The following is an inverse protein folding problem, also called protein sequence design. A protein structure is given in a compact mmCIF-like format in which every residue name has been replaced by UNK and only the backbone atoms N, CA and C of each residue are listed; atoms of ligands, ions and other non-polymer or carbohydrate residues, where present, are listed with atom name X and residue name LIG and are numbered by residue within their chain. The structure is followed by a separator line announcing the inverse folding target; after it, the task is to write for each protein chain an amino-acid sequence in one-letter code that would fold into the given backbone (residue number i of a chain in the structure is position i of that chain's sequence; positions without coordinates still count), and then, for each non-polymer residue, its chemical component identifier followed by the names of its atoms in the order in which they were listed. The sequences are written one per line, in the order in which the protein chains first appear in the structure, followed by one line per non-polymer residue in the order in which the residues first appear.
data_IF_104924010633
#
_entry.id   IF_104924010633
#
_cell.length_a   1.000
_cell.length_b   1.000
_cell.length_c   1.000
_cell.angle_alpha   90.00
_cell.angle_beta   90.00
_cell.angle_gamma   90.00
#
_symmetry.space_group_name_H-M   'P 1'
#
loop_
_entity.id
_entity.type
_entity.pdbx_description
1 polymer ?
#
# COMPACT_ATOMS: atom_id res chain seq x y z
N UNK A 1 -9.50 -7.64 37.02
CA UNK A 1 -8.43 -7.91 36.40
C UNK A 1 -8.83 -7.35 35.05
N UNK A 2 -7.29 -6.50 34.77
CA UNK A 2 -7.41 -5.67 33.60
C UNK A 2 -6.84 -6.76 32.42
N UNK A 3 -7.52 -6.22 31.85
CA UNK A 3 -7.89 -7.59 30.58
C UNK A 3 -6.50 -7.42 29.55
N UNK A 4 -5.52 -8.41 29.51
CA UNK A 4 -4.26 -8.26 28.74
C UNK A 4 -4.93 -7.39 27.08
N UNK A 5 -3.93 -6.33 26.76
CA UNK A 5 -3.94 -6.15 25.69
C UNK A 5 -3.40 -7.51 24.31
N UNK A 6 -3.94 -7.61 23.40
CA UNK A 6 -3.47 -8.26 22.07
C UNK A 6 -2.08 -7.63 22.03
N UNK A 7 -1.14 -8.52 21.25
CA UNK A 7 0.53 -7.59 21.14
C UNK A 7 0.61 -7.49 19.58
N UNK A 8 0.51 -6.43 18.53
CA UNK A 8 0.40 -6.77 17.48
C UNK A 8 1.79 -6.40 17.28
N UNK A 9 2.43 -6.96 16.07
CA UNK A 9 4.25 -6.58 15.27
C UNK A 9 3.55 -5.91 14.44
N UNK A 10 4.43 -4.92 14.34
CA UNK A 10 4.03 -4.21 13.00
C UNK A 10 5.46 -4.01 12.72
N UNK A 11 5.58 -4.19 11.03
CA UNK A 11 6.83 -4.17 10.20
C UNK A 11 6.58 -3.84 8.89
N UNK A 12 7.40 -2.63 8.57
CA UNK A 12 8.05 -1.96 7.70
C UNK A 12 9.43 -2.61 7.09
N UNK A 13 9.53 -2.50 5.73
CA UNK A 13 10.25 -2.62 5.35
C UNK A 13 12.01 -2.30 5.15
N UNK A 14 11.72 -0.92 4.93
CA UNK A 14 12.73 -0.35 4.98
C UNK A 14 13.42 0.41 6.31
N UNK A 15 12.22 0.24 7.22
CA UNK A 15 12.99 0.26 9.00
C UNK A 15 13.40 -0.72 9.55
N UNK A 16 12.59 -2.08 9.31
CA UNK A 16 12.75 -3.21 10.06
C UNK A 16 14.36 -4.11 8.86
N UNK A 17 13.81 -4.31 7.70
CA UNK A 17 14.02 -5.20 7.22
C UNK A 17 15.86 -5.06 6.58
N UNK A 18 15.49 -4.14 5.23
CA UNK A 18 16.83 -3.47 4.33
C UNK A 18 16.79 -2.05 4.40
N UNK A 19 18.49 -2.00 4.31
CA UNK A 19 18.59 -0.38 4.02
C UNK A 19 17.95 -0.17 2.26
N UNK A 20 17.36 0.73 2.09
CA UNK A 20 16.90 0.98 0.88
C UNK A 20 17.03 2.33 0.67
N UNK A 21 17.43 3.12 -0.51
CA UNK A 21 17.57 4.87 -0.65
C UNK A 21 16.82 5.93 -0.12
N UNK A 22 17.27 6.51 0.43
CA UNK A 22 16.70 7.35 1.38
C UNK A 22 15.33 7.88 0.76
N UNK A 23 15.22 8.22 -0.51
CA UNK A 23 14.02 8.90 -1.21
C UNK A 23 13.39 8.05 -1.79
N UNK A 24 13.44 6.55 -1.35
CA UNK A 24 12.41 5.67 -1.21
C UNK A 24 11.86 5.08 -0.37
N UNK A 25 13.05 5.13 1.23
CA UNK A 25 12.86 4.95 2.54
C UNK A 25 12.44 5.86 3.33
N UNK A 26 11.70 7.58 2.94
CA UNK A 26 11.18 8.25 3.66
C UNK A 26 9.49 7.81 3.50
N UNK A 27 9.13 7.32 2.40
CA UNK A 27 7.58 6.68 2.16
C UNK A 27 7.53 6.03 3.77
N UNK A 28 8.49 4.81 3.52
CA UNK A 28 8.65 3.63 5.19
C UNK A 28 8.47 3.93 5.81
N UNK A 29 9.25 4.90 6.07
CA UNK A 29 9.36 5.69 7.51
C UNK A 29 8.12 6.61 8.06
N UNK A 30 7.17 6.84 6.86
CA UNK A 30 6.31 8.02 7.28
C UNK A 30 5.08 6.58 7.44
N UNK A 31 4.92 5.66 6.84
CA UNK A 31 4.00 4.69 6.89
C UNK A 31 4.16 4.02 8.50
N UNK A 32 5.59 3.49 8.32
CA UNK A 32 5.62 2.81 9.96
C UNK A 32 5.50 3.94 10.70
N UNK A 33 5.99 5.15 10.50
CA UNK A 33 5.32 6.10 11.95
C UNK A 33 4.20 6.17 12.06
N UNK A 34 2.63 6.37 10.84
CA UNK A 34 1.45 5.73 11.16
C UNK A 34 0.98 4.71 11.78
N UNK A 35 1.88 3.57 11.71
CA UNK A 35 1.44 2.28 12.03
C UNK A 35 1.85 2.27 13.92
N UNK A 36 2.59 3.46 14.51
CA UNK A 36 2.94 3.52 15.99
C UNK A 36 1.29 3.54 16.63
N UNK A 37 0.28 4.04 15.66
CA UNK A 37 -0.97 5.05 16.50
C UNK A 37 -1.47 3.48 16.57
N UNK A 38 -1.59 2.40 16.15
CA UNK A 38 -2.01 1.44 16.93
C UNK A 38 -1.33 1.12 18.13
N UNK A 39 -0.25 1.65 19.16
CA UNK A 39 -0.32 2.12 20.11
C UNK A 39 -1.67 2.16 21.18
N UNK A 40 -2.07 3.02 20.81
CA UNK A 40 -3.69 3.39 21.28
C UNK A 40 -4.75 2.23 21.95
N UNK A 41 -4.27 0.90 20.62
CA UNK A 41 -5.21 -0.26 21.24
C UNK A 41 -4.40 -1.52 21.47
N UNK A 42 -3.44 -1.91 20.75
CA UNK A 42 -2.57 -2.95 21.00
C UNK A 42 -1.27 -2.75 21.78
N UNK A 43 -0.63 -3.67 22.39
CA UNK A 43 0.75 -3.63 22.97
C UNK A 43 1.80 -3.51 21.72
N UNK A 44 2.31 -2.45 20.92
CA UNK A 44 2.88 -2.63 19.46
C UNK A 44 4.80 -3.75 20.50
N UNK A 45 4.74 -4.50 19.12
CA UNK A 45 5.89 -5.57 19.01
C UNK A 45 6.30 -5.09 17.40
N UNK A 46 7.91 -4.96 17.61
CA UNK A 46 8.48 -4.50 16.40
C UNK A 46 10.05 -4.48 16.89
N UNK A 47 10.92 -4.51 15.62
CA UNK A 47 12.30 -4.05 15.92
C UNK A 47 12.76 -3.15 14.74
N UNK A 48 14.11 -2.33 14.69
CA UNK A 48 14.49 -1.76 13.67
C UNK A 48 15.93 -2.32 13.31
N UNK A 49 16.22 -1.52 12.58
CA UNK A 49 17.52 -1.39 12.27
C UNK A 49 18.39 -0.54 12.92
N UNK A 50 19.65 -0.54 13.19
CA UNK A 50 20.49 0.39 13.44
C UNK A 50 20.36 1.36 13.99
N UNK A 51 19.91 2.16 11.97
CA UNK A 51 19.81 3.51 11.82
C UNK A 51 18.28 4.11 12.50
N UNK A 52 17.60 3.43 13.05
CA UNK A 52 16.65 3.57 13.86
C UNK A 52 16.67 3.65 15.13
N UNK A 53 17.46 3.18 15.86
CA UNK A 53 17.02 2.92 17.28
C UNK A 53 16.93 3.97 18.15
N UNK A 54 17.64 5.29 17.87
CA UNK A 54 16.95 6.41 17.91
C UNK A 54 16.19 7.44 17.52
N UNK A 55 15.21 6.43 16.37
CA UNK A 55 14.15 7.33 16.31
C UNK A 55 12.89 6.91 16.42
N UNK A 56 12.93 5.48 16.60
CA UNK A 56 11.56 4.72 17.49
C UNK A 56 11.96 3.88 18.21
N UNK A 57 10.59 3.81 19.15
CA UNK A 57 10.90 2.95 21.04
C UNK A 57 10.98 1.77 20.02
N UNK A 58 11.92 0.86 19.66
CA UNK A 58 11.97 -0.79 19.31
C UNK A 58 13.42 -0.74 19.70
N UNK A 59 14.09 -1.85 20.37
CA UNK A 59 14.88 -2.47 19.87
C UNK A 59 15.88 -2.98 18.95
N UNK A 60 17.10 -3.63 18.55
CA UNK A 60 17.13 -4.56 17.30
C UNK A 60 16.46 -5.68 17.51
N UNK A 61 16.33 -6.70 16.61
CA UNK A 61 15.66 -7.80 16.70
C UNK A 61 15.37 -8.81 15.32
N UNK A 62 14.56 -9.40 14.91
CA UNK A 62 14.35 -9.96 14.25
C UNK A 62 12.96 -10.36 13.85
N UNK A 63 12.46 -10.34 12.68
CA UNK A 63 10.87 -11.08 11.98
C UNK A 63 10.71 -12.41 12.62
N UNK A 64 11.77 -13.45 12.87
CA UNK A 64 11.61 -14.32 13.77
C UNK A 64 10.53 -14.52 15.07
N UNK A 65 11.74 -13.49 15.97
CA UNK A 65 11.60 -13.31 17.09
C UNK A 65 10.22 -12.48 17.52
N UNK A 66 9.89 -11.38 16.88
CA UNK A 66 8.63 -11.23 16.51
C UNK A 66 7.49 -11.64 16.84
N UNK A 67 7.37 -12.57 16.01
CA UNK A 67 6.20 -14.10 15.66
C UNK A 67 6.49 -14.95 16.63
N UNK A 68 7.40 -14.81 17.30
CA UNK A 68 6.92 -16.14 18.31
C UNK A 68 6.43 -15.03 19.75
N UNK A 69 6.59 -14.28 19.90
CA UNK A 69 5.94 -13.38 21.33
C UNK A 69 5.08 -12.47 20.43
N UNK A 70 3.90 -12.06 19.65
CA UNK A 70 3.02 -11.81 19.01
C UNK A 70 1.45 -12.45 18.86
N UNK A 71 0.26 -12.08 19.02
CA UNK A 71 -0.92 -12.31 18.43
C UNK A 71 -1.28 -12.05 17.55
N UNK A 72 -1.02 -11.17 16.59
CA UNK A 72 -1.03 -10.33 15.65
C UNK A 72 -0.64 -9.98 14.53
N UNK A 73 0.10 -9.61 13.40
CA UNK A 73 1.00 -8.97 12.84
C UNK A 73 0.40 -7.72 11.47
N UNK A 74 0.78 -7.13 11.34
CA UNK A 74 0.52 -6.22 10.23
C UNK A 74 2.25 -5.97 9.70
N UNK A 75 2.30 -6.12 8.22
CA UNK A 75 3.27 -5.97 7.03
C UNK A 75 3.48 -5.36 6.25
N UNK A 76 4.35 -4.12 6.14
CA UNK A 76 4.46 -3.24 4.51
C UNK A 76 5.81 -3.63 4.38
N UNK A 77 5.74 -4.33 2.57
CA UNK A 77 6.64 -4.58 1.96
C UNK A 77 6.69 -4.64 0.89
N UNK A 78 7.69 -4.27 0.25
CA UNK A 78 7.83 -4.22 -1.45
C UNK A 78 7.37 -5.46 -1.92
N UNK A 79 6.75 -5.37 -3.22
CA UNK A 79 6.50 -6.78 -4.03
C UNK A 79 7.27 -7.42 -4.71
N UNK A 80 8.46 -6.33 -4.66
CA UNK A 80 9.99 -6.67 -5.84
C UNK A 80 10.45 -8.00 -4.87
N UNK A 81 11.36 -9.04 -5.30
CA UNK A 81 11.67 -10.10 -4.94
C UNK A 81 10.85 -11.34 -4.60
N UNK A 82 9.39 -10.84 -4.24
CA UNK A 82 8.61 -11.57 -3.54
C UNK A 82 8.80 -11.29 -1.78
N UNK A 83 9.23 -9.65 -1.74
CA UNK A 83 9.14 -9.72 -0.24
C UNK A 83 8.19 -9.65 0.51
N UNK A 84 7.26 -8.88 0.43
CA UNK A 84 5.52 -8.98 1.31
C UNK A 84 5.54 -10.58 1.01
N UNK A 85 5.32 -11.22 0.14
CA UNK A 85 4.74 -12.42 -0.11
C UNK A 85 5.48 -13.68 0.79
N UNK A 86 6.76 -13.73 0.83
CA UNK A 86 7.50 -14.60 1.82
C UNK A 86 7.29 -14.23 3.23
N UNK A 87 7.28 -12.76 3.88
CA UNK A 87 6.88 -12.31 4.81
C UNK A 87 5.46 -12.88 5.63
N UNK A 88 4.82 -12.83 4.57
CA UNK A 88 2.87 -13.35 4.85
C UNK A 88 3.00 -14.45 4.86
N UNK A 89 3.84 -15.35 4.17
CA UNK A 89 4.15 -17.01 4.33
C UNK A 89 4.39 -17.37 5.78
N UNK A 90 5.71 -16.64 5.96
CA UNK A 90 6.17 -16.80 7.86
C UNK A 90 4.98 -16.18 9.01
N UNK A 91 4.61 -15.31 8.51
CA UNK A 91 3.17 -15.07 9.37
C UNK A 91 2.06 -15.96 9.62
N UNK A 92 1.92 -16.69 8.35
CA UNK A 92 0.77 -17.84 8.35
C UNK A 92 1.49 -19.33 9.10
N UNK A 93 2.88 -19.79 8.77
CA UNK A 93 3.45 -20.52 9.13
C UNK A 93 3.32 -20.92 10.56
N UNK A 94 4.26 -19.80 11.08
CA UNK A 94 3.80 -19.19 12.45
C UNK A 94 2.24 -19.16 13.46
N UNK A 95 1.75 -19.19 12.55
CA UNK A 95 0.14 -19.29 13.22
C UNK A 95 -0.47 -18.03 13.82
N UNK A 96 -0.05 -16.39 13.34
CA UNK A 96 -0.35 -15.60 13.91
C UNK A 96 -1.00 -15.23 13.00
N UNK A 97 -2.00 -14.36 13.66
CA UNK A 97 -3.37 -13.59 13.02
C UNK A 97 -2.59 -12.19 12.14
N UNK A 98 -3.20 -12.89 10.94
CA UNK A 98 -3.02 -11.80 9.72
C UNK A 98 -3.74 -10.77 10.01
N UNK A 99 -3.02 -9.28 9.87
CA UNK A 99 -4.33 -8.16 10.06
C UNK A 99 -4.20 -8.14 7.82
N UNK A 100 -3.49 -8.48 7.38
CA UNK A 100 -3.33 -7.82 5.89
C UNK A 100 -4.12 -9.46 5.30
N UNK A 101 -3.60 -9.44 3.82
CA UNK A 101 -3.90 -10.19 2.99
C UNK A 101 -3.52 -11.52 3.03
N UNK A 102 -3.88 -12.74 2.74
CA UNK A 102 -3.44 -14.28 2.56
C UNK A 102 -2.20 -14.19 1.33
N UNK A 103 -1.57 -14.73 1.49
CA UNK A 103 -0.52 -15.16 0.95
C UNK A 103 -0.71 -15.98 -0.66
N UNK A 104 -1.65 -16.37 -0.71
CA UNK A 104 -2.56 -16.85 -1.78
C UNK A 104 -2.35 -15.72 -2.88
N UNK A 105 -3.21 -14.63 -2.26
CA UNK A 105 -3.81 -12.93 -3.07
C UNK A 105 -2.48 -12.21 -3.11
N UNK A 106 -1.38 -11.85 -2.12
CA UNK A 106 -0.62 -11.69 -2.52
C UNK A 106 -0.08 -12.18 -3.68
N UNK A 107 0.70 -13.64 -3.83
CA UNK A 107 0.88 -14.22 -5.01
C UNK A 107 0.41 -13.63 -6.52
N UNK A 108 -1.03 -13.60 -5.88
CA UNK A 108 -1.70 -12.61 -7.51
C UNK A 108 -1.12 -11.12 -7.86
N UNK A 109 -1.50 -10.88 -6.54
CA UNK A 109 -1.10 -9.18 -6.90
C UNK A 109 0.03 -8.91 -6.68
N UNK A 110 1.24 -9.22 -6.70
CA UNK A 110 2.23 -9.12 -6.65
C UNK A 110 3.26 -9.31 -8.02
N UNK A 111 2.36 -10.36 -8.83
CA UNK A 111 2.13 -10.42 -10.62
C UNK A 111 1.06 -9.76 -10.92
N UNK A 112 1.75 -8.01 -11.92
CA UNK A 112 0.62 -8.06 -12.87
C UNK A 112 0.09 -8.42 -13.90
N UNK A 113 1.17 -9.86 -14.64
CA UNK A 113 0.26 -10.40 -15.09
C UNK A 113 -0.80 -11.40 -14.50
N UNK A 114 -0.57 -11.85 -13.83
CA UNK A 114 -1.46 -12.83 -12.27
C UNK A 114 -2.86 -11.82 -12.57
N UNK A 115 -2.47 -10.57 -11.65
CA UNK A 115 -3.79 -9.65 -11.75
C UNK A 115 -4.57 -9.33 -12.77
N UNK A 116 -3.48 -9.17 -13.92
CA UNK A 116 -4.13 -8.70 -15.18
C UNK A 116 -5.79 -9.61 -15.84
N UNK A 117 -5.25 -11.17 -15.50
CA UNK A 117 -5.92 -12.24 -15.47
C UNK A 117 -6.86 -12.69 -14.84
N UNK A 118 -6.98 -12.07 -13.19
CA UNK A 118 -7.61 -12.17 -12.56
C UNK A 118 -8.89 -11.08 -12.72
N UNK A 119 -8.96 -10.06 -13.75
CA UNK A 119 -9.65 -8.93 -13.36
C UNK A 119 -10.34 -8.58 -14.55
N UNK A 120 -9.63 -8.99 -15.92
CA UNK A 120 -9.77 -8.21 -17.14
C UNK A 120 -11.21 -8.59 -17.62
N UNK A 121 -11.99 -9.48 -17.02
CA UNK A 121 -13.44 -9.79 -17.63
C UNK A 121 -14.16 -9.49 -15.97
N UNK A 122 -13.86 -8.80 -15.41
CA UNK A 122 -15.02 -8.44 -14.36
C UNK A 122 -14.28 -6.46 -14.37
N UNK A 123 -13.46 -5.92 -14.70
CA UNK A 123 -13.28 -4.60 -14.91
C UNK A 123 -12.41 -4.34 -15.72
N UNK A 124 -12.70 -2.68 -16.34
CA UNK A 124 -11.90 -2.04 -17.62
C UNK A 124 -10.06 -2.13 -17.04
N UNK A 125 -9.23 -2.86 -17.86
CA UNK A 125 -8.25 -3.04 -17.25
C UNK A 125 -7.44 -2.50 -18.88
N UNK A 126 -6.34 -1.66 -18.82
CA UNK A 126 -5.33 -1.72 -20.01
C UNK A 126 -5.24 -3.11 -20.78
N UNK A 127 -5.20 -3.27 -21.99
CA UNK A 127 -4.61 -4.24 -22.75
C UNK A 127 -3.00 -4.71 -22.72
N UNK A 128 -3.14 -6.12 -21.96
CA UNK A 128 -1.96 -6.54 -21.50
C UNK A 128 -1.88 -7.35 -21.90
N UNK A 129 -0.31 -7.57 -22.48
CA UNK A 129 0.62 -9.09 -23.01
C UNK A 129 1.97 -8.80 -22.64
N UNK A 130 2.61 -10.31 -22.70
CA UNK A 130 3.32 -10.91 -22.65
C UNK A 130 4.60 -10.46 -23.61
N UNK A 131 3.53 -10.24 -25.12
CA UNK A 131 4.71 -9.93 -26.42
C UNK A 131 4.29 -8.44 -26.73
N UNK A 132 5.05 -7.36 -27.61
CA UNK A 132 4.71 -6.12 -28.14
C UNK A 132 2.90 -5.99 -28.61
N UNK A 133 2.67 -4.96 -28.06
CA UNK A 133 1.54 -4.65 -28.38
C UNK A 133 0.84 -4.13 -29.75
N UNK A 134 0.11 -3.74 -30.45
CA UNK A 134 -0.07 -2.98 -31.56
C UNK A 134 -0.25 -1.24 -31.59
N UNK A 135 -0.10 -0.97 -30.47
CA UNK A 135 -0.80 0.17 -29.55
C UNK A 135 0.40 0.61 -28.91
N UNK A 136 0.33 2.31 -28.26
CA UNK A 136 1.22 2.67 -27.29
C UNK A 136 1.16 1.99 -26.44
N UNK A 137 2.16 1.24 -25.61
CA UNK A 137 2.54 0.81 -24.44
C UNK A 137 3.73 1.10 -24.02
N UNK A 138 3.59 0.85 -22.44
CA UNK A 138 4.81 0.57 -21.60
C UNK A 138 5.17 -1.03 -21.44
N UNK A 139 6.83 -0.99 -21.53
CA UNK A 139 6.93 -1.85 -20.61
C UNK A 139 7.40 -2.12 -19.16
N UNK A 140 7.14 -2.91 -18.37
CA UNK A 140 7.21 -2.86 -17.01
C UNK A 140 7.45 -4.52 -16.71
N UNK A 141 8.37 -4.64 -15.61
CA UNK A 141 8.49 -5.68 -14.70
C UNK A 141 7.36 -6.00 -14.34
N UNK A 142 7.21 -7.44 -14.22
CA UNK A 142 6.07 -8.37 -13.95
C UNK A 142 5.38 -8.05 -12.24
N UNK A 143 6.68 -8.03 -11.41
CA UNK A 143 7.07 -8.28 -9.95
C UNK A 143 8.19 -6.78 -9.67
N UNK A 144 6.81 -5.73 -9.17
CA UNK A 144 8.04 -4.79 -9.00
C UNK A 144 6.97 -3.48 -7.91
N UNK A 145 7.30 -2.48 -7.51
CA UNK A 145 6.17 -1.70 -7.01
C UNK A 145 7.15 0.15 -7.15
N UNK A 146 6.34 0.90 -7.28
CA UNK A 146 6.43 2.10 -7.40
C UNK A 146 6.78 2.95 -8.59
N UNK A 147 6.95 1.93 -9.72
CA UNK A 147 6.80 2.37 -11.08
C UNK A 147 8.28 2.08 -11.18
N UNK A 148 9.38 1.56 -10.73
CA UNK A 148 10.44 1.68 -11.45
C UNK A 148 10.23 0.39 -12.12
N UNK A 149 11.47 0.44 -12.99
CA UNK A 149 11.90 0.13 -14.34
C UNK A 149 10.84 0.03 -15.56
N UNK A 150 9.80 1.06 -15.49
CA UNK A 150 9.06 1.22 -16.38
C UNK A 150 9.86 2.04 -17.36
N UNK A 151 9.45 0.73 -19.02
CA UNK A 151 9.74 2.51 -19.85
C UNK A 151 9.10 2.35 -21.01
N UNK A 152 9.35 3.11 -22.00
CA UNK A 152 8.21 3.12 -23.10
C UNK A 152 8.48 2.33 -24.24
N UNK A 153 7.58 1.76 -24.85
CA UNK A 153 7.58 0.73 -25.76
C UNK A 153 8.68 0.00 -25.95
N UNK A 154 9.15 -0.67 -26.89
CA UNK A 154 10.46 -1.71 -27.39
C UNK A 154 10.11 -3.80 -26.90
N UNK A 155 11.23 -3.81 -27.11
CA UNK A 155 11.03 -5.52 -26.77
C UNK A 155 10.80 -5.81 -25.33
N UNK A 156 9.67 -6.90 -24.78
CA UNK A 156 9.44 -7.40 -23.51
C UNK A 156 9.86 -8.63 -23.26
N UNK A 157 10.82 -8.09 -22.61
CA UNK A 157 11.89 -9.49 -22.63
C UNK A 157 11.48 -10.26 -21.22
N UNK A 158 11.83 -11.45 -20.84
CA UNK A 158 11.11 -12.14 -20.42
C UNK A 158 11.30 -12.20 -18.57
N UNK A 159 10.00 -11.80 -17.76
CA UNK A 159 9.72 -11.10 -16.35
C UNK A 159 9.55 -10.10 -16.58
N UNK A 160 8.95 -9.71 -17.93
CA UNK A 160 8.26 -8.57 -17.94
C UNK A 160 7.05 -8.43 -18.47
N UNK A 161 6.08 -7.57 -18.71
CA UNK A 161 4.85 -7.46 -19.69
C UNK A 161 4.98 -5.76 -20.40
N UNK A 162 4.06 -5.92 -21.55
CA UNK A 162 3.42 -4.77 -21.96
C UNK A 162 2.24 -4.39 -21.94
N UNK A 163 2.01 -2.63 -21.35
CA UNK A 163 0.98 -2.80 -21.00
C UNK A 163 0.37 -1.54 -21.80
N UNK A 164 -0.55 -1.42 -22.57
CA UNK A 164 -0.93 0.01 -23.05
C UNK A 164 -0.75 1.22 -22.31
N UNK A 165 -0.32 1.73 -22.77
CA UNK A 165 -0.13 3.20 -22.00
C UNK A 165 -1.78 4.08 -22.34
N UNK A 166 -2.11 4.29 -21.23
CA UNK A 166 -3.54 4.97 -21.26
C UNK A 166 -3.39 6.62 -20.63
N UNK A 167 -3.63 7.39 -21.31
CA UNK A 167 -3.71 8.73 -20.34
C UNK A 167 -5.08 9.22 -19.97
N UNK A 168 -4.62 9.69 -18.84
CA UNK A 168 -5.70 10.22 -17.97
C UNK A 168 -5.32 10.25 -17.23
N UNK A 169 -6.09 10.47 -15.68
CA UNK A 169 -5.73 10.79 -14.51
C UNK A 169 -5.37 10.34 -13.50
N UNK A 170 -4.22 9.83 -12.88
CA UNK A 170 -4.05 8.98 -12.17
C UNK A 170 -4.83 9.19 -10.59
N UNK A 171 -5.53 7.94 -10.18
CA UNK A 171 -5.58 7.72 -9.15
C UNK A 171 -5.55 6.97 -8.15
N UNK A 172 -5.82 6.47 -7.10
CA UNK A 172 -5.59 5.27 -6.26
C UNK A 172 -6.80 5.11 -5.26
N UNK A 173 -7.34 4.00 -4.96
CA UNK A 173 -8.50 4.04 -3.74
C UNK A 173 -8.09 3.09 -3.09
N UNK A 174 -8.08 3.83 -1.44
CA UNK A 174 -7.76 2.97 -0.35
C UNK A 174 -8.83 2.03 0.04
N UNK A 175 -8.94 1.06 0.26
CA UNK A 175 -9.94 0.12 0.40
C UNK A 175 -9.64 -0.61 1.74
N UNK A 176 -10.81 -1.00 2.81
CA UNK A 176 -10.62 -2.13 3.57
C UNK A 176 -11.40 -3.49 3.38
N UNK A 177 -11.01 -4.21 3.31
CA UNK A 177 -11.65 -5.69 2.94
C UNK A 177 -11.65 -6.42 4.40
N UNK A 178 -12.78 -6.94 4.60
CA UNK A 178 -13.36 -8.19 5.71
C UNK A 178 -14.64 -8.58 5.11
N UNK A 179 -15.79 -8.79 5.75
CA UNK A 179 -16.86 -9.35 5.56
C UNK A 179 -17.15 -8.88 4.33
N UNK A 180 -16.80 -7.54 4.01
CA UNK A 180 -17.33 -5.92 3.19
C UNK A 180 -16.20 -5.61 3.19
N UNK A 181 -16.52 -4.66 1.48
CA UNK A 181 -15.61 -3.85 1.54
C UNK A 181 -16.01 -2.37 1.29
N UNK A 182 -14.72 -1.85 1.84
CA UNK A 182 -15.04 -0.65 2.65
C UNK A 182 -14.06 0.92 1.89
N UNK A 183 -14.78 1.82 1.55
CA UNK A 183 -13.56 2.30 0.82
C UNK A 183 -13.21 3.55 2.21
N UNK A 184 -11.96 3.66 1.95
CA UNK A 184 -11.10 4.93 3.29
C UNK A 184 -10.89 6.09 2.64
N UNK A 185 -10.89 6.49 1.68
CA UNK A 185 -9.83 7.40 0.45
C UNK A 185 -9.77 7.14 -0.34
N UNK A 186 -10.36 8.12 -1.62
CA UNK A 186 -9.83 8.07 -3.01
C UNK A 186 -8.83 9.30 -2.84
N UNK A 187 -7.82 8.81 -3.34
CA UNK A 187 -7.02 9.80 -3.65
C UNK A 187 -5.38 10.21 -5.59
N UNK A 188 -5.16 11.01 -5.37
CA UNK A 188 -4.47 11.16 -6.92
C UNK A 188 -2.97 11.04 -6.25
N UNK A 189 -2.43 10.41 -7.47
CA UNK A 189 -0.80 10.19 -7.35
C UNK A 189 -0.68 10.93 -8.09
N UNK A 190 0.37 11.67 -7.75
CA UNK A 190 0.75 11.97 -8.90
C UNK A 190 2.57 11.82 -8.71
N UNK A 191 2.62 11.70 -10.30
CA UNK A 191 3.68 10.75 -10.67
C UNK A 191 4.51 11.78 -11.95
N UNK A 192 5.68 11.24 -11.47
CA UNK A 192 6.85 12.46 -12.40
C UNK A 192 7.55 10.84 -13.27
N UNK A 193 7.69 10.87 -14.77
CA UNK A 193 8.36 9.73 -15.19
C UNK A 193 7.86 8.53 -14.94
N UNK A 194 6.39 7.82 -14.45
CA UNK A 194 5.86 7.21 -13.96
C UNK A 194 6.10 6.51 -12.66
N UNK A 195 7.40 7.30 -11.97
CA UNK A 195 8.20 7.48 -10.47
C UNK A 195 7.06 8.01 -9.52
N UNK A 196 6.53 7.33 -8.63
CA UNK A 196 5.23 8.21 -7.46
C UNK A 196 6.47 9.09 -6.51
N UNK A 197 5.88 10.33 -6.99
CA UNK A 197 6.22 11.39 -6.16
C UNK A 197 5.19 12.01 -4.89
N UNK A 198 3.97 11.59 -5.08
CA UNK A 198 3.21 11.75 -4.12
C UNK A 198 1.55 12.25 -4.09
N UNK A 199 0.98 12.34 -3.74
CA UNK A 199 -0.48 12.34 -3.98
C UNK A 199 -1.74 13.66 -3.54
N UNK A 200 -2.85 13.36 -3.52
CA UNK A 200 -3.63 14.75 -2.95
C UNK A 200 -4.91 14.09 -2.08
N UNK A 201 -4.88 14.14 -1.15
CA UNK A 201 -6.21 13.30 -0.15
C UNK A 201 -7.13 14.47 0.29
N UNK A 202 -8.41 14.22 0.31
CA UNK A 202 -9.12 13.11 -0.93
C UNK A 202 -8.83 13.74 -2.02
N UNK A 203 -8.86 13.20 -3.31
CA UNK A 203 -9.23 13.14 -5.10
C UNK A 203 -10.68 13.66 -4.81
N UNK A 204 -11.00 14.54 -6.04
CA UNK A 204 -12.41 14.45 -6.77
C UNK A 204 -12.54 13.37 -8.17
N UNK A 205 -13.42 12.40 -7.77
CA UNK A 205 -13.84 11.79 -8.74
C UNK A 205 -15.41 11.25 -8.67
N UNK A 206 -15.38 10.48 -9.37
CA UNK A 206 -16.63 9.95 -10.41
C UNK A 206 -17.00 8.54 -9.42
N UNK A 207 -18.45 8.31 -9.46
CA UNK A 207 -18.96 6.80 -8.82
C UNK A 207 -18.24 5.58 -9.26
N UNK A 208 -17.67 6.11 -10.57
CA UNK A 208 -17.23 4.57 -11.66
C UNK A 208 -16.10 4.14 -11.55
N UNK A 209 -15.12 5.24 -10.55
CA UNK A 209 -13.91 4.93 -10.33
C UNK A 209 -13.91 3.54 -8.63
N UNK A 210 -14.82 4.20 -7.59
CA UNK A 210 -15.13 3.12 -6.82
C UNK A 210 -15.81 1.69 -6.91
N UNK A 211 -16.61 1.78 -8.01
CA UNK A 211 -16.78 0.58 -8.61
C UNK A 211 -16.05 0.04 -8.93
N UNK A 212 -15.13 -0.15 -9.99
CA UNK A 212 -14.26 -0.42 -10.52
C UNK A 212 -13.01 -1.21 -9.50
N UNK A 213 -12.75 -0.18 -8.55
CA UNK A 213 -12.22 -1.03 -7.63
C UNK A 213 -12.42 -1.91 -6.84
N UNK A 214 -13.85 -1.38 -6.06
CA UNK A 214 -14.38 -2.84 -5.46
C UNK A 214 -14.36 -4.08 -6.19
N UNK A 215 -15.14 -4.23 -7.32
CA UNK A 215 -15.07 -5.22 -8.13
C UNK A 215 -13.99 -5.89 -8.75
N UNK A 216 -12.79 -5.37 -8.93
CA UNK A 216 -11.37 -5.65 -8.91
C UNK A 216 -10.91 -6.55 -7.71
N UNK A 217 -11.13 -5.66 -6.67
CA UNK A 217 -10.66 -6.25 -5.45
C UNK A 217 -11.44 -7.60 -4.96
N UNK A 218 -13.13 -8.03 -5.35
CA UNK A 218 -13.31 -9.05 -5.43
C UNK A 218 -13.30 -10.30 -6.50
N UNK A 219 -12.80 -9.31 -7.18
CA UNK A 219 -12.18 -11.10 -8.37
C UNK A 219 -10.75 -11.49 -7.97
N UNK A 220 -10.05 -11.32 -6.79
CA UNK A 220 -8.81 -12.13 -6.10
C UNK A 220 -9.71 -12.66 -4.58
N UNK A 221 -9.89 -13.85 -4.37
CA UNK A 221 -9.82 -14.56 -3.35
C UNK A 221 -9.14 -14.24 -1.78
N UNK A 222 -8.99 -13.62 -0.69
CA UNK A 222 -8.01 -13.82 0.03
C UNK A 222 -7.80 -12.48 0.44
N UNK A 223 -7.72 -11.20 -0.56
CA UNK A 223 -7.57 -9.76 0.18
C UNK A 223 -8.54 -9.65 1.48
N UNK A 224 -7.15 -8.81 2.09
CA UNK A 224 -8.30 -8.42 3.55
C UNK A 224 -7.28 -7.50 4.01
N UNK A 225 -7.82 -6.60 4.72
CA UNK A 225 -7.22 -5.42 6.07
C UNK A 225 -7.47 -4.12 4.82
N UNK A 226 -6.29 -3.53 4.74
CA UNK A 226 -6.35 -2.30 3.53
C UNK A 226 -5.26 -2.77 2.37
N UNK A 227 -6.17 -2.67 1.21
CA UNK A 227 -5.88 -2.57 -0.11
C UNK A 227 -6.00 -1.89 -0.79
N UNK A 228 -4.71 -1.23 -1.69
CA UNK A 228 -4.78 -0.13 -2.60
C UNK A 228 -4.85 -0.50 -3.56
N UNK A 229 -5.81 0.19 -4.74
CA UNK A 229 -6.15 0.25 -6.56
C UNK A 229 -5.77 1.10 -6.65
N UNK A 230 -4.51 1.19 -7.67
CA UNK A 230 -4.68 2.15 -8.55
C UNK A 230 -5.22 2.01 -9.97
N UNK A 231 -5.32 3.58 -10.37
CA UNK A 231 -6.52 3.33 -11.18
C UNK A 231 -6.34 4.47 -12.28
N UNK A 232 -6.11 4.63 -13.67
CA UNK A 232 -6.45 5.34 -14.76
C UNK A 232 -7.41 6.27 -15.01
N UNK A 233 -8.29 7.39 -14.79
CA UNK A 233 -9.50 7.87 -15.32
C UNK A 233 -8.65 8.16 -16.40
N UNK A 234 -9.96 7.71 -17.19
CA UNK A 234 -9.98 8.44 -18.86
C UNK A 234 -11.16 8.25 -18.83
N UNK A 235 -11.47 8.02 -20.21
CA UNK A 235 -13.22 7.77 -20.71
C UNK A 235 -14.14 7.06 -20.03
N UNK A 236 -13.44 6.29 -19.08
CA UNK A 236 -13.75 5.08 -18.05
C UNK A 236 -12.21 4.88 -16.77
N UNK A 237 -12.85 4.51 -16.47
CA UNK A 237 -11.53 3.87 -14.75
C UNK A 237 -11.05 3.13 -15.65
N UNK A 238 -9.79 2.32 -15.70
CA UNK A 238 -8.84 1.41 -15.93
C UNK A 238 -7.74 0.84 -14.91
N UNK A 239 -8.26 -0.10 -14.25
CA UNK A 239 -7.75 -0.82 -12.96
C UNK A 239 -6.04 -0.88 -13.96
N UNK A 240 -5.02 -0.86 -12.95
CA UNK A 240 -3.54 -0.81 -13.37
C UNK A 240 -2.95 -1.48 -12.42
N UNK A 241 -3.05 -1.74 -11.52
CA UNK A 241 -2.56 -2.38 -10.09
C UNK A 241 -3.18 -2.39 -9.02
N UNK A 242 -3.45 -3.71 -8.31
CA UNK A 242 -3.65 -3.59 -6.71
C UNK A 242 -2.78 -3.93 -6.10
N UNK A 243 -2.30 -3.51 -4.77
CA UNK A 243 -1.82 -3.50 -4.22
C UNK A 243 -2.30 -3.91 -2.69
N UNK A 244 -1.69 -5.17 -2.33
CA UNK A 244 -2.22 -5.69 -1.16
C UNK A 244 -1.52 -5.64 0.70
N UNK A 245 -1.25 -4.37 0.64
CA UNK A 245 -0.79 -3.89 1.58
C UNK A 245 -1.05 -1.95 1.76
N UNK A 246 -0.62 -1.92 2.88
CA UNK A 246 -0.77 -0.21 3.17
C UNK A 246 0.11 0.74 1.90
N UNK A 247 -0.55 1.73 1.22
CA UNK A 247 -0.01 2.52 0.34
C UNK A 247 0.22 3.62 1.47
N UNK A 248 0.92 4.70 0.54
CA UNK A 248 1.67 5.74 0.72
C UNK A 248 0.06 7.20 1.65
N UNK A 249 -0.72 7.18 0.88
CA UNK A 249 -1.95 8.01 1.23
C UNK A 249 -2.39 7.96 2.75
N UNK A 250 -1.92 6.62 3.08
CA UNK A 250 -1.95 6.18 4.57
C UNK A 250 -1.84 7.13 5.73
N UNK A 251 -0.86 7.54 5.37
CA UNK A 251 0.49 9.00 5.94
C UNK A 251 -0.40 9.76 6.67
N UNK A 252 -1.14 10.06 5.41
CA UNK A 252 -1.88 11.73 6.16
C UNK A 252 -3.56 11.38 6.40
N UNK A 253 -4.06 10.27 6.60
CA UNK A 253 -5.41 9.98 7.37
C UNK A 253 -5.67 10.38 8.02
N UNK A 254 -4.94 11.18 9.40
CA UNK A 254 -5.07 11.25 10.64
C UNK A 254 -5.25 13.07 10.59
N UNK A 255 -4.62 13.41 9.76
CA UNK A 255 -4.39 14.84 9.41
C UNK A 255 -6.27 15.45 8.88
N UNK A 256 -6.23 14.28 7.95
CA UNK A 256 -7.33 14.98 6.86
C UNK A 256 -8.64 14.50 7.50
N UNK A 257 -8.87 13.30 7.91
CA UNK A 257 -10.28 12.57 8.23
C UNK A 257 -10.36 12.47 10.23
N UNK A 258 -9.27 13.16 10.84
CA UNK A 258 -9.26 13.07 12.19
C UNK A 258 -9.04 12.13 12.58
N UNK A 259 -8.86 11.12 12.10
CA UNK A 259 -8.61 9.18 12.22
C UNK A 259 -7.71 8.64 11.83
N UNK A 260 -6.84 8.03 12.55
CA UNK A 260 -5.70 7.10 11.89
C UNK A 260 -6.30 5.83 11.51
N UNK A 261 -5.24 5.19 10.48
CA UNK A 261 -5.47 3.93 9.99
C UNK A 261 -6.01 3.01 11.21
N UNK A 262 -5.41 2.74 12.40
CA UNK A 262 -5.64 2.46 13.83
C UNK A 262 -6.93 2.62 14.39
N UNK A 263 -6.72 3.85 14.24
CA UNK A 263 -8.65 3.84 14.81
C UNK A 263 -10.04 3.40 13.89
N UNK A 264 -9.85 3.36 12.41
CA UNK A 264 -10.92 3.02 11.72
C UNK A 264 -10.35 1.51 11.75
N UNK A 265 -9.55 0.85 11.80
CA UNK A 265 -9.40 -0.49 12.07
C UNK A 265 -10.05 -1.36 13.09
N UNK A 266 -9.54 -0.49 14.06
CA UNK A 266 -10.02 -0.92 15.97
C UNK A 266 -11.59 -0.62 15.64
N UNK A 267 -11.91 0.42 14.96
CA UNK A 267 -13.50 0.19 15.12
C UNK A 267 -14.15 -0.65 14.24
N UNK A 268 -13.55 -0.96 12.81
CA UNK A 268 -14.44 -2.20 12.21
C UNK A 268 -14.00 -3.34 13.04
N UNK A 269 -12.50 -3.80 13.58
CA UNK A 269 -12.56 -4.99 14.23
C UNK A 269 -13.73 -5.05 15.65
N UNK A 270 -14.63 -4.22 15.83
CA UNK A 270 -15.19 -4.13 16.62
C UNK A 270 -16.35 -4.18 16.54
N UNK A 271 -16.71 -4.38 15.28
CA UNK A 271 -18.07 -4.45 14.93
C UNK A 271 -18.70 -2.98 14.10
N UNK A 272 -18.03 -1.33 14.64
CA UNK A 272 -18.33 -0.62 14.58
C UNK A 272 -18.36 0.29 13.24
N UNK A 273 -19.19 0.36 12.53
CA UNK A 273 -19.05 1.51 11.40
C UNK A 273 -18.30 3.07 12.02
N UNK A 274 -17.53 3.63 10.93
CA UNK A 274 -17.41 4.93 11.10
C UNK A 274 -17.53 5.53 10.11
N UNK A 275 -17.64 7.35 9.85
CA UNK A 275 -18.01 7.56 8.83
C UNK A 275 -16.54 8.61 8.58
N UNK A 276 -16.10 8.31 7.41
CA UNK A 276 -14.54 8.82 7.00
C UNK A 276 -14.99 9.77 6.31
N UNK A 277 -15.22 11.33 7.30
CA UNK A 277 -15.33 12.16 5.83
C UNK A 277 -14.30 13.75 6.30
N UNK A 278 -13.90 13.97 5.16
CA UNK A 278 -12.51 14.95 5.24
C UNK A 278 -12.82 16.24 5.86
N UNK A 279 -12.07 16.15 6.70
CA UNK A 279 -11.72 17.61 7.72
C UNK A 279 -11.00 19.13 6.76
N UNK A 280 -10.19 18.65 6.02
CA UNK A 280 -9.46 19.09 4.81
C UNK A 280 -8.79 18.04 3.78
N UNK A 281 -8.13 19.07 2.65
CA UNK A 281 -7.81 18.17 1.52
C UNK A 281 -6.34 18.87 1.13
N UNK A 282 -5.24 17.49 1.16
CA UNK A 282 -3.99 17.75 1.44
C UNK A 282 -3.32 17.42 0.39
N UNK A 283 -2.13 18.25 -0.35
CA UNK A 283 -1.18 17.79 -1.32
C UNK A 283 -0.26 17.24 -0.39
N UNK A 284 0.49 16.34 -0.25
CA UNK A 284 1.37 15.55 -0.07
C UNK A 284 2.60 14.84 -0.87
N UNK A 285 3.66 15.16 -0.76
CA UNK A 285 4.74 15.04 -2.06
C UNK A 285 6.33 14.95 -1.08
N UNK A 286 7.21 13.85 -2.00
CA UNK A 286 8.37 14.11 -1.53
C UNK A 286 9.05 15.19 -1.78
N UNK A 287 9.79 15.76 -0.58
CA UNK A 287 10.81 16.83 -0.97
C UNK A 287 12.26 16.47 0.09
N UNK A 288 12.75 17.91 0.63
CA UNK A 288 14.00 18.06 1.33
C UNK A 288 13.85 19.24 2.50
N UNK A 289 14.60 18.65 3.32
CA UNK A 289 14.94 19.39 4.80
C UNK A 289 13.85 19.02 5.58
N UNK A 290 13.55 20.55 6.43
CA UNK A 290 12.43 20.10 7.60
C UNK A 290 10.70 19.75 6.35
N UNK A 291 9.73 18.42 7.06
CA UNK A 291 8.29 18.45 6.38
C UNK A 291 7.88 17.75 7.69
N UNK A 292 6.59 17.18 7.43
CA UNK A 292 5.70 16.47 8.05
C UNK A 292 6.71 15.48 8.50
N UNK A 293 6.91 14.48 7.70
CA UNK A 293 8.15 13.42 7.97
C UNK A 293 9.45 13.64 7.87
N UNK A 294 10.14 13.47 8.08
CA UNK A 294 11.49 13.88 8.20
C UNK A 294 12.81 12.37 7.86
N UNK A 295 13.72 12.27 7.36
CA UNK A 295 14.58 11.27 7.25
C UNK A 295 15.62 11.06 6.64
N UNK A 296 17.11 11.58 7.26
CA UNK A 296 18.14 12.28 6.56
C UNK A 296 17.74 13.78 5.94
N UNK A 297 18.00 13.73 4.39
CA UNK A 297 18.04 15.25 4.14
C UNK A 297 16.42 15.04 3.25
N UNK A 298 15.84 13.93 3.52
CA UNK A 298 14.57 13.59 2.89
C UNK A 298 13.22 13.95 3.35
N UNK A 299 12.43 14.98 3.35
CA UNK A 299 10.76 14.68 3.79
C UNK A 299 9.70 14.36 3.01
N UNK A 300 8.26 14.16 3.91
CA UNK A 300 6.92 14.19 3.21
C UNK A 300 6.72 15.65 3.45
N UNK A 301 6.71 16.75 2.62
CA UNK A 301 5.87 17.99 2.70
C UNK A 301 4.70 18.03 2.52
N UNK A 302 3.70 18.33 3.56
CA UNK A 302 2.23 19.23 3.20
C UNK A 302 2.17 20.05 3.05
N UNK A 303 1.18 20.36 1.78
CA UNK A 303 0.47 21.47 1.53
C UNK A 303 -1.25 21.64 1.83
N UNK A 304 -1.49 22.60 2.43
CA UNK A 304 -3.24 22.33 2.42
C UNK A 304 -4.00 23.04 1.47
N UNK A 305 -4.94 22.33 0.25
CA UNK A 305 -5.40 22.66 -0.70
C UNK A 305 -7.16 23.17 -0.52
#
# INVERSE_FOLDING_TARGET
MKMRRSKLFIYEHGVCGEKIPDEIAIEGVAMFKSLLSFDRYFDLISFVRDDFLSVFPFGSGSFKECLEICDKAIVVAPEDGFTLLNLTKEIEKAGVENLGSSSKAIEITSDKWKTFKKIKDKVATPKTSLKPLDCEYVVKPRVSCGGSGIRVGGDVPEGFLAQELIXGKPLSVSLYVDEEIKVLSINEXILENFSYKGGVVPAEYNRDVVEAAISSVEAIDGLKGYVGVDIILAEQPFVIEINARLTTPVIVFEYVYGMSYADIVWNFMNGRDVEIKPKRRVMFYKGYGNGFVTYGKHSIILKNL
#
